data_IF_313616833479
#
_entry.id   IF_313616833479
#
_cell.length_a   1.000
_cell.length_b   1.000
_cell.length_c   1.000
_cell.angle_alpha   90.00
_cell.angle_beta   90.00
_cell.angle_gamma   90.00
#
_symmetry.space_group_name_H-M   'P 1'
#
loop_
_entity.id
_entity.type
_entity.pdbx_description
1 polymer ?
#
# COMPACT_ATOMS: atom_id res chain seq x y z
N UNK A 1 -25.73 33.12 16.19
CA UNK A 1 -24.85 32.13 15.89
C UNK A 1 -25.26 30.51 15.09
N UNK A 2 -24.57 30.37 14.89
CA UNK A 2 -24.61 28.88 14.05
C UNK A 2 -25.03 27.91 14.64
N UNK A 3 -25.88 26.83 14.69
CA UNK A 3 -26.08 25.40 15.29
C UNK A 3 -24.53 24.66 15.53
N UNK A 4 -24.16 24.91 14.19
CA UNK A 4 -22.85 24.08 13.97
C UNK A 4 -21.96 24.75 15.50
N UNK A 5 -21.99 26.25 15.43
CA UNK A 5 -20.91 26.74 16.52
C UNK A 5 -21.05 26.34 17.95
N UNK A 6 -22.53 25.99 18.27
CA UNK A 6 -22.86 25.57 19.57
C UNK A 6 -22.69 24.25 19.97
N UNK A 7 -22.83 23.54 18.99
CA UNK A 7 -21.87 22.07 18.76
C UNK A 7 -20.91 21.80 18.76
N UNK A 8 -20.11 22.92 18.71
CA UNK A 8 -18.59 22.34 18.69
C UNK A 8 -17.91 23.42 20.05
N UNK A 9 -18.91 24.26 20.66
CA UNK A 9 -18.40 24.82 22.12
C UNK A 9 -18.83 23.54 22.94
N UNK A 10 -20.12 22.83 22.79
CA UNK A 10 -20.22 21.87 23.84
C UNK A 10 -19.34 20.71 23.50
N UNK A 11 -17.99 20.41 22.97
CA UNK A 11 -17.47 19.25 22.44
C UNK A 11 -18.06 18.10 21.46
N UNK A 12 -19.28 18.31 21.44
CA UNK A 12 -20.24 17.08 21.00
C UNK A 12 -19.39 16.41 19.71
N UNK A 13 -19.20 17.77 18.54
CA UNK A 13 -19.28 17.62 17.40
C UNK A 13 -17.42 16.78 17.21
N UNK A 14 -16.72 17.59 17.90
CA UNK A 14 -15.47 16.76 18.56
C UNK A 14 -15.29 15.54 18.88
N UNK A 15 -16.35 14.58 19.86
CA UNK A 15 -16.17 13.82 19.71
C UNK A 15 -16.56 12.75 19.35
N UNK A 16 -17.75 13.58 18.09
CA UNK A 16 -18.58 12.52 17.19
C UNK A 16 -17.35 12.59 16.04
N UNK A 17 -16.82 13.43 15.72
CA UNK A 17 -15.74 13.69 14.39
C UNK A 17 -14.07 12.26 15.37
N UNK A 18 -14.01 12.46 16.42
CA UNK A 18 -12.69 11.34 16.87
C UNK A 18 -13.91 10.04 16.61
N UNK A 19 -15.08 9.64 16.85
CA UNK A 19 -15.64 8.47 16.17
C UNK A 19 -15.33 7.78 15.31
N UNK A 20 -15.90 9.04 14.08
CA UNK A 20 -15.94 8.37 12.85
C UNK A 20 -14.57 8.27 12.56
N UNK A 21 -12.98 9.03 12.95
CA UNK A 21 -11.95 8.62 12.69
C UNK A 21 -11.99 7.31 13.02
N UNK A 22 -11.70 6.70 14.11
CA UNK A 22 -11.73 5.80 14.57
C UNK A 22 -12.46 4.57 13.69
N UNK A 23 -13.70 4.98 13.75
CA UNK A 23 -14.35 3.47 12.96
C UNK A 23 -13.96 3.47 11.36
N UNK A 24 -13.30 4.82 11.05
CA UNK A 24 -12.82 4.80 9.49
C UNK A 24 -12.05 4.13 9.34
N UNK A 25 -10.99 4.08 10.26
CA UNK A 25 -9.24 3.95 10.57
C UNK A 25 -9.13 2.38 10.48
N UNK A 26 -9.95 1.78 11.79
CA UNK A 26 -10.47 0.45 11.95
C UNK A 26 -11.08 -0.27 10.49
N UNK A 27 -11.92 0.37 9.69
CA UNK A 27 -12.24 -0.45 8.19
C UNK A 27 -11.28 -0.22 7.80
N UNK A 28 -10.39 0.88 7.58
CA UNK A 28 -9.18 0.72 6.44
C UNK A 28 -8.40 -0.49 6.98
N UNK A 29 -7.91 -0.56 7.90
CA UNK A 29 -7.02 -1.33 8.84
C UNK A 29 -7.47 -3.07 8.67
N UNK A 30 -9.00 -3.25 8.68
CA UNK A 30 -9.52 -4.50 8.44
C UNK A 30 -9.58 -4.32 6.76
N UNK A 31 -9.82 -3.72 5.65
CA UNK A 31 -9.75 -3.44 5.00
C UNK A 31 -8.33 -4.08 3.99
N UNK A 32 -7.05 -3.39 4.51
CA UNK A 32 -5.33 -3.78 4.83
C UNK A 32 -5.32 -5.12 4.70
N UNK A 33 -5.95 -6.37 5.76
CA UNK A 33 -5.61 -7.28 6.33
C UNK A 33 -6.88 -8.41 5.29
N UNK A 34 -7.40 -7.95 4.88
CA UNK A 34 -8.58 -8.78 4.01
C UNK A 34 -7.47 -9.08 2.64
N UNK A 35 -8.07 -10.25 2.43
CA UNK A 35 -7.48 -10.61 0.72
C UNK A 35 -8.45 -9.48 -0.24
N UNK A 36 -8.15 -8.69 -0.78
CA UNK A 36 -9.35 -8.37 -2.06
C UNK A 36 -8.85 -8.73 -3.27
N UNK A 37 -9.62 -8.77 -3.71
CA UNK A 37 -9.95 -9.34 -5.54
C UNK A 37 -10.27 -8.11 -6.29
N UNK A 38 -9.01 -7.10 -6.75
CA UNK A 38 -9.16 -5.91 -7.86
C UNK A 38 -8.37 -6.46 -8.87
N UNK A 39 -9.46 -5.80 -9.75
CA UNK A 39 -8.71 -5.87 -11.38
C UNK A 39 -8.55 -7.84 -11.47
N UNK A 40 -9.37 -8.32 -11.29
CA UNK A 40 -9.30 -9.78 -11.33
C UNK A 40 -8.02 -10.55 -10.44
N UNK A 41 -7.12 -9.91 -9.79
CA UNK A 41 -6.07 -10.17 -9.31
C UNK A 41 -6.55 -10.25 -7.66
N UNK A 42 -6.34 -11.66 -6.56
CA UNK A 42 -6.32 -11.50 -5.13
C UNK A 42 -4.88 -10.81 -4.59
N UNK A 43 -5.45 -10.05 -3.96
CA UNK A 43 -3.83 -8.63 -3.41
C UNK A 43 -4.45 -8.49 -1.68
N UNK A 44 -3.19 -8.95 -1.17
CA UNK A 44 -3.07 -8.88 0.36
C UNK A 44 -2.13 -8.16 0.53
N UNK A 45 -2.24 -6.70 1.24
CA UNK A 45 -1.76 -5.52 0.93
C UNK A 45 -0.77 -5.46 2.49
N UNK A 46 -1.35 -5.97 3.64
CA UNK A 46 -0.59 -6.27 5.03
C UNK A 46 0.06 -7.50 4.71
N UNK A 47 0.95 -7.21 4.83
CA UNK A 47 2.34 -8.59 4.79
C UNK A 47 3.19 -8.62 6.29
N UNK A 48 3.12 -7.34 6.75
CA UNK A 48 4.37 -7.17 7.83
C UNK A 48 3.51 -6.58 9.44
N UNK A 49 2.18 -6.33 8.70
CA UNK A 49 1.29 -5.68 9.87
C UNK A 49 2.08 -3.97 9.57
N UNK A 50 2.83 -3.70 9.51
CA UNK A 50 3.29 -2.49 9.43
C UNK A 50 2.43 -0.82 8.62
N UNK A 51 1.86 -1.50 7.43
CA UNK A 51 1.16 -0.76 7.06
C UNK A 51 -0.29 -0.70 8.09
N UNK A 52 -0.90 -1.61 8.48
CA UNK A 52 -2.33 -1.51 9.32
C UNK A 52 -2.02 -0.52 10.48
N UNK A 53 -1.05 -1.14 11.41
CA UNK A 53 -0.51 -0.16 12.49
C UNK A 53 0.05 0.90 11.83
N UNK A 54 0.20 1.67 10.85
CA UNK A 54 0.64 3.25 10.38
C UNK A 54 -0.15 4.15 10.07
N UNK A 55 -1.50 3.59 9.69
CA UNK A 55 -2.96 4.36 10.07
C UNK A 55 -2.94 5.44 11.27
N UNK A 56 -3.33 6.31 10.89
CA UNK A 56 -4.64 7.43 11.63
C UNK A 56 -5.22 7.83 11.21
N UNK A 57 -5.91 8.99 12.01
CA UNK A 57 -6.42 10.24 11.80
C UNK A 57 -6.23 10.93 12.40
N UNK A 58 -6.68 12.50 11.92
CA UNK A 58 -6.10 13.93 12.88
C UNK A 58 -7.60 14.75 13.24
N UNK A 59 -8.09 15.20 13.53
CA UNK A 59 -9.26 16.11 14.25
C UNK A 59 -8.72 17.63 14.01
N UNK A 60 -9.02 18.47 13.29
CA UNK A 60 -8.46 19.83 12.94
C UNK A 60 -9.71 20.31 13.25
N UNK A 61 -9.50 21.30 14.18
CA UNK A 61 -10.84 22.11 14.82
C UNK A 61 -9.98 23.80 15.08
N UNK A 62 -8.89 23.65 14.21
CA UNK A 62 -8.50 25.32 14.17
C UNK A 62 -9.15 26.47 12.86
N UNK A 63 -9.22 25.95 11.87
CA UNK A 63 -10.34 26.34 10.96
C UNK A 63 -11.50 27.24 11.05
N UNK A 64 -12.27 27.52 10.20
CA UNK A 64 -13.82 27.87 9.92
C UNK A 64 -14.87 26.99 10.01
N UNK A 65 -14.25 25.79 9.85
CA UNK A 65 -15.20 24.27 10.11
C UNK A 65 -14.08 23.23 10.36
N UNK A 66 -14.86 22.36 10.93
CA UNK A 66 -13.62 21.20 11.38
C UNK A 66 -13.31 20.24 10.42
N UNK A 67 -12.34 19.73 10.42
CA UNK A 67 -11.97 18.49 9.54
C UNK A 67 -11.15 17.37 10.11
N UNK A 68 -11.46 16.46 9.38
CA UNK A 68 -10.84 14.89 9.75
C UNK A 68 -9.75 14.69 8.36
N UNK A 69 -8.55 14.45 8.46
CA UNK A 69 -7.96 13.83 8.06
C UNK A 69 -7.60 12.09 8.20
N UNK A 70 -7.42 11.73 7.28
CA UNK A 70 -6.65 10.20 7.18
C UNK A 70 -4.95 9.98 6.45
N UNK A 71 -4.49 9.26 7.24
CA UNK A 71 -2.83 9.19 6.84
C UNK A 71 -2.39 8.16 7.28
N UNK A 72 -1.27 8.18 7.31
CA UNK A 72 -0.50 6.77 7.26
C UNK A 72 1.37 7.49 7.70
N UNK A 73 1.73 6.86 8.67
CA UNK A 73 3.56 7.23 8.80
C UNK A 73 4.37 5.98 7.70
N UNK A 74 3.76 5.39 7.16
CA UNK A 74 4.60 4.85 5.91
C UNK A 74 4.07 5.05 4.67
N UNK A 75 5.69 5.53 4.24
CA UNK A 75 5.62 6.44 3.31
C UNK A 75 5.08 5.47 1.76
N UNK A 76 4.97 4.25 1.77
CA UNK A 76 4.14 3.66 0.45
C UNK A 76 2.87 3.45 1.02
N UNK A 77 2.26 4.03 1.88
CA UNK A 77 0.57 4.16 2.08
C UNK A 77 -0.13 4.38 0.93
N UNK A 78 0.47 5.56 0.47
CA UNK A 78 -0.57 6.17 -0.83
C UNK A 78 -0.22 5.55 -1.82
N UNK A 79 1.07 4.80 -2.17
CA UNK A 79 0.63 3.94 -3.40
C UNK A 79 0.18 2.66 -3.26
N UNK A 80 -0.09 2.46 -2.10
CA UNK A 80 -1.04 0.83 -2.19
C UNK A 80 -2.80 1.46 -1.79
N UNK A 81 -3.10 2.94 -1.57
CA UNK A 81 -4.50 3.07 -1.46
C UNK A 81 -4.89 3.80 -2.83
N UNK A 82 -3.70 4.64 -3.39
CA UNK A 82 -4.18 4.87 -5.02
C UNK A 82 -3.60 3.95 -6.16
N UNK A 83 -3.06 3.32 -5.77
CA UNK A 83 -1.83 2.49 -6.91
C UNK A 83 -1.05 3.42 -8.06
N UNK A 84 -0.45 3.28 -9.00
CA UNK A 84 0.53 3.11 -9.85
C UNK A 84 0.27 3.17 -11.10
N UNK A 85 0.35 3.68 -12.30
CA UNK A 85 0.43 3.48 -13.07
C UNK A 85 1.61 2.98 -13.74
N UNK A 86 1.81 1.60 -14.51
CA UNK A 86 2.89 1.48 -14.97
C UNK A 86 2.98 2.10 -16.96
N UNK A 87 3.94 1.96 -16.99
CA UNK A 87 4.01 2.24 -18.82
C UNK A 87 2.79 1.24 -20.01
N UNK A 88 2.72 0.17 -19.04
CA UNK A 88 1.83 -0.80 -20.37
C UNK A 88 0.72 -0.75 -19.59
N UNK A 89 0.28 -0.56 -18.54
CA UNK A 89 -0.79 -0.45 -17.90
C UNK A 89 -2.26 0.50 -17.94
N UNK A 90 -3.18 0.82 -17.63
CA UNK A 90 -4.18 1.00 -17.96
C UNK A 90 -5.31 0.76 -16.16
N UNK A 91 -5.18 1.14 -15.55
CA UNK A 91 -5.60 1.22 -14.48
C UNK A 91 -6.96 1.96 -14.45
N UNK A 92 -8.10 1.97 -14.25
CA UNK A 92 -9.52 2.94 -14.34
C UNK A 92 -9.70 3.24 -12.82
N UNK A 93 -9.78 4.69 -12.40
CA UNK A 93 -9.79 5.22 -11.37
C UNK A 93 -8.62 5.89 -10.79
N UNK A 94 -7.07 5.41 -11.20
CA UNK A 94 -6.23 5.92 -10.76
C UNK A 94 -6.56 7.54 -10.52
N UNK A 95 -6.02 7.99 -9.39
CA UNK A 95 -6.11 9.27 -9.37
C UNK A 95 -4.67 9.99 -10.18
N UNK A 96 -5.52 11.08 -11.24
CA UNK A 96 -3.97 11.99 -12.17
C UNK A 96 -2.81 12.29 -11.46
N UNK A 97 -3.06 12.56 -10.17
CA UNK A 97 -1.78 12.70 -9.31
C UNK A 97 -1.36 11.55 -9.51
N UNK A 98 -1.28 10.26 -9.66
CA UNK A 98 -0.28 9.31 -9.24
C UNK A 98 -0.43 8.92 -10.74
N UNK A 99 -1.23 8.67 -12.25
CA UNK A 99 -1.23 8.81 -13.07
C UNK A 99 0.02 8.85 -13.94
N UNK A 100 0.94 9.61 -13.21
CA UNK A 100 2.28 10.54 -14.06
C UNK A 100 3.58 9.75 -13.72
N UNK A 101 4.18 8.62 -14.70
CA UNK A 101 5.75 7.85 -14.70
C UNK A 101 5.69 6.85 -13.53
N UNK A 102 5.81 5.80 -14.00
CA UNK A 102 6.12 4.60 -12.85
C UNK A 102 7.69 4.87 -13.18
N UNK A 103 8.43 5.42 -12.45
CA UNK A 103 10.02 5.41 -11.97
C UNK A 103 9.45 4.28 -11.76
N UNK A 104 10.96 3.16 -12.03
CA UNK A 104 11.43 1.99 -11.76
C UNK A 104 11.60 1.95 -9.84
N UNK A 105 11.17 1.52 -9.46
CA UNK A 105 10.92 1.39 -8.07
C UNK A 105 13.22 0.96 -7.52
N UNK A 106 13.46 1.35 -6.53
CA UNK A 106 15.02 1.58 -6.17
C UNK A 106 15.07 -0.10 -5.81
N UNK A 107 16.15 -0.88 -6.80
CA UNK A 107 16.36 -2.29 -6.52
C UNK A 107 16.82 -2.79 -4.81
N UNK A 108 17.24 -1.90 -3.82
CA UNK A 108 17.28 -2.14 -2.35
C UNK A 108 16.08 -2.33 -1.68
N UNK A 109 14.98 -1.49 -2.07
CA UNK A 109 13.68 -1.62 -1.58
C UNK A 109 13.27 -2.66 -2.14
N UNK A 110 12.97 -3.78 -2.91
CA UNK A 110 12.98 -5.10 -3.33
C UNK A 110 13.63 -5.87 -2.74
N UNK A 111 14.97 -5.96 -2.46
CA UNK A 111 15.83 -6.65 -2.04
C UNK A 111 15.59 -6.74 -0.22
N UNK A 112 15.39 -5.69 -0.26
CA UNK A 112 14.72 -5.33 1.46
C UNK A 112 13.30 -5.60 1.26
N UNK A 113 12.22 -5.99 1.03
CA UNK A 113 11.43 -6.68 0.72
C UNK A 113 11.05 -8.16 0.85
N UNK A 114 12.01 -8.53 -0.28
CA UNK A 114 12.70 -9.96 -0.61
C UNK A 114 12.67 -10.75 1.03
N UNK A 115 13.88 -9.69 1.28
CA UNK A 115 14.26 -10.20 3.29
C UNK A 115 13.26 -10.51 3.77
N UNK A 116 12.96 -9.07 4.04
CA UNK A 116 11.36 -9.32 5.44
C UNK A 116 10.72 -10.70 4.82
N UNK A 117 10.02 -10.49 4.05
CA UNK A 117 9.02 -12.20 2.86
C UNK A 117 10.00 -13.42 2.81
N UNK A 118 11.21 -13.13 3.28
CA UNK A 118 11.70 -14.50 3.05
C UNK A 118 11.34 -15.28 1.68
N UNK A 119 11.48 -14.44 0.90
CA UNK A 119 11.12 -15.07 -0.69
C UNK A 119 12.42 -15.80 -0.85
N UNK A 120 12.00 -17.31 -1.19
CA UNK A 120 12.77 -18.34 -1.92
C UNK A 120 12.88 -17.98 -3.18
N UNK A 121 14.01 -18.15 -3.74
CA UNK A 121 14.26 -17.84 -5.01
C UNK A 121 13.90 -19.41 -5.87
N UNK A 122 13.75 -20.03 -7.05
CA UNK A 122 13.89 -20.92 -7.54
C UNK A 122 14.93 -21.05 -8.57
N UNK A 123 16.02 -22.14 -8.35
CA UNK A 123 16.86 -22.27 -9.23
C UNK A 123 16.51 -22.72 -10.53
N UNK A 124 16.78 -22.08 -11.50
CA UNK A 124 16.50 -23.05 -13.44
C UNK A 124 17.98 -23.48 -13.07
N UNK A 125 16.95 -25.25 -13.47
CA UNK A 125 17.66 -26.25 -14.29
C UNK A 125 18.25 -25.86 -15.47
N UNK A 126 19.38 -26.53 -15.90
CA UNK A 126 20.01 -26.37 -17.24
C UNK A 126 19.36 -26.63 -18.68
N UNK A 127 18.05 -27.26 -18.24
CA UNK A 127 17.14 -27.14 -19.48
C UNK A 127 16.06 -25.70 -19.59
N UNK A 128 16.53 -25.07 -18.78
CA UNK A 128 15.73 -23.67 -19.04
C UNK A 128 14.18 -23.88 -17.87
N UNK A 129 14.20 -25.03 -17.56
CA UNK A 129 12.34 -25.62 -16.40
C UNK A 129 13.17 -24.91 -14.98
N UNK A 130 11.76 -24.42 -14.75
CA UNK A 130 11.96 -24.05 -13.60
C UNK A 130 11.92 -25.36 -12.46
N UNK A 131 12.72 -25.40 -11.48
CA UNK A 131 12.93 -26.48 -10.76
C UNK A 131 12.36 -26.46 -9.13
N UNK A 132 12.05 -27.74 -8.87
CA UNK A 132 11.53 -27.50 -7.17
C UNK A 132 12.54 -26.75 -6.64
N UNK A 133 12.54 -25.68 -5.61
CA UNK A 133 12.95 -24.64 -4.91
C UNK A 133 14.02 -25.63 -4.26
N UNK A 134 15.25 -24.43 -4.84
CA UNK A 134 16.64 -25.03 -4.51
C UNK A 134 17.05 -24.62 -2.97
N UNK A 135 17.28 -25.53 -2.49
CA UNK A 135 17.48 -26.14 -0.86
C UNK A 135 18.62 -25.29 -0.83
N UNK A 136 19.35 -24.06 -0.97
CA UNK A 136 19.85 -23.51 -0.14
C UNK A 136 20.85 -22.85 -1.10
N UNK A 137 21.35 -22.79 -2.42
CA UNK A 137 22.87 -22.48 -2.68
C UNK A 137 22.06 -20.92 -3.48
N UNK A 138 21.01 -21.28 -4.44
CA UNK A 138 20.62 -19.86 -4.79
C UNK A 138 19.23 -18.39 -3.93
N UNK A 139 19.33 -19.18 -2.69
CA UNK A 139 19.47 -17.85 -1.57
C UNK A 139 20.14 -17.53 -1.07
N UNK A 140 21.54 -18.01 -1.57
CA UNK A 140 22.88 -17.44 -0.51
C UNK A 140 23.47 -16.42 -1.71
N UNK A 141 23.03 -16.36 -2.88
CA UNK A 141 23.50 -16.10 -4.31
C UNK A 141 23.16 -14.45 -4.16
N UNK A 142 23.60 -13.08 -3.41
CA UNK A 142 23.41 -12.23 -3.49
C UNK A 142 23.34 -11.31 -5.13
N UNK A 143 23.88 -11.68 -5.49
CA UNK A 143 24.03 -11.46 -7.32
C UNK A 143 22.30 -12.06 -8.09
N UNK A 144 21.96 -13.64 -7.56
CA UNK A 144 21.27 -13.47 -8.50
C UNK A 144 20.22 -12.93 -7.94
N UNK A 145 19.49 -12.93 -6.36
CA UNK A 145 18.67 -12.19 -5.02
C UNK A 145 18.87 -10.41 -6.57
N UNK A 146 19.88 -10.28 -6.42
CA UNK A 146 19.42 -8.79 -7.06
C UNK A 146 19.21 -8.48 -8.65
N UNK A 147 19.51 -9.44 -9.37
CA UNK A 147 19.48 -10.10 -10.95
C UNK A 147 17.45 -10.08 -10.82
N UNK A 148 16.77 -11.02 -9.52
CA UNK A 148 15.72 -10.66 -9.53
C UNK A 148 14.75 -10.10 -9.14
N UNK A 149 15.36 -8.90 -8.20
CA UNK A 149 15.17 -7.75 -7.60
C UNK A 149 14.54 -6.82 -9.01
N UNK A 150 15.74 -6.74 -9.68
CA UNK A 150 16.29 -5.65 -11.10
C UNK A 150 14.62 -6.16 -12.10
N UNK A 151 14.20 -7.56 -12.25
CA UNK A 151 13.33 -8.30 -12.84
C UNK A 151 11.64 -7.42 -12.06
N UNK A 152 11.92 -7.81 -11.11
CA UNK A 152 11.12 -6.87 -10.21
C UNK A 152 10.45 -5.59 -10.55
N UNK A 153 12.00 -4.98 -9.88
CA UNK A 153 11.61 -3.28 -10.67
C UNK A 153 10.98 -3.26 -11.89
N UNK A 154 11.86 -3.80 -12.86
CA UNK A 154 10.93 -3.43 -14.45
C UNK A 154 9.96 -4.16 -14.71
N UNK A 155 9.06 -4.84 -13.87
CA UNK A 155 7.70 -5.52 -13.86
C UNK A 155 7.25 -4.25 -13.34
N UNK A 156 7.65 -3.79 -12.27
CA UNK A 156 6.28 -2.72 -11.81
C UNK A 156 6.02 -1.23 -12.64
N UNK A 157 8.17 -0.74 -12.96
CA UNK A 157 7.93 -0.23 -14.13
C UNK A 157 6.65 -0.33 -15.25
N UNK A 158 6.77 -1.50 -15.48
CA UNK A 158 5.90 -1.74 -17.20
C UNK A 158 4.79 -1.88 -16.56
N UNK A 159 4.37 -2.20 -15.41
CA UNK A 159 2.57 -2.96 -15.69
C UNK A 159 2.53 -1.99 -14.39
N UNK A 160 2.64 -1.18 -13.50
CA UNK A 160 2.77 -0.56 -12.66
C UNK A 160 1.68 -1.37 -11.11
N UNK A 161 1.18 -0.57 -10.48
CA UNK A 161 0.71 -0.73 -9.07
C UNK A 161 -1.01 -1.10 -9.05
N UNK A 162 -1.43 -1.88 -8.94
CA UNK A 162 -3.20 -1.60 -8.61
C UNK A 162 -3.59 -1.40 -7.46
N UNK A 163 -4.56 -0.18 -7.78
CA UNK A 163 -4.56 0.67 -6.23
C UNK A 163 -5.73 -0.29 -5.22
N UNK A 164 -5.59 -0.44 -4.03
CA UNK A 164 -6.13 -1.16 -2.97
C UNK A 164 -7.67 -0.54 -2.24
N UNK A 165 -7.70 0.93 -2.46
CA UNK A 165 -8.65 2.07 -2.06
C UNK A 165 -9.15 1.44 -0.51
N UNK A 166 -8.07 0.81 0.35
CA UNK A 166 -8.20 0.81 1.95
C UNK A 166 -9.35 1.57 2.44
N UNK A 167 -9.08 2.78 2.28
CA UNK A 167 -9.34 4.22 2.92
C UNK A 167 -10.78 4.49 2.24
N UNK A 168 -10.80 4.20 0.62
CA UNK A 168 -11.86 5.02 0.22
C UNK A 168 -13.02 4.24 0.44
N UNK A 169 -12.77 2.77 0.55
CA UNK A 169 -13.50 1.65 0.61
C UNK A 169 -14.13 1.43 2.45
N UNK A 170 -13.50 1.91 3.16
CA UNK A 170 -13.78 2.07 4.47
C UNK A 170 -15.10 3.18 4.66
#
# INVERSE_FOLDING_TARGET
>A
MSILAELFEQGALYDVLLDFGESVTESARSNIRIQQTRYGKKRKANTTGTLAASLFYSVDVTGTLPSIGFDSTADYAKWVEYGRQGKESNYKGIDTRFAASAAKPPVEAILTWMNLKKIKLRAMGETGKMTKFAKSAANKDEDQRRRVANAMAKSIEKKGIAPLYYFRDA
#
